data_IF_381392068136
#
_entry.id   IF_381392068136
#
_cell.length_a   1.000
_cell.length_b   1.000
_cell.length_c   1.000
_cell.angle_alpha   90.00
_cell.angle_beta   90.00
_cell.angle_gamma   90.00
#
_symmetry.space_group_name_H-M   'P 1'
#
loop_
_entity.id
_entity.type
_entity.pdbx_description
1 polymer ?
#
# COMPACT_ATOMS: atom_id res chain seq x y z
N UNK A 1 -0.72 -13.55 -6.89
CA UNK A 1 -0.61 -13.84 -5.58
C UNK A 1 1.21 -14.43 -4.98
N UNK A 2 1.37 -15.08 -5.77
CA UNK A 2 2.74 -15.37 -5.23
C UNK A 2 3.72 -14.28 -5.44
N UNK A 3 3.54 -13.82 -6.72
CA UNK A 3 4.94 -12.17 -6.55
C UNK A 3 4.38 -11.26 -5.43
N UNK A 4 3.40 -11.58 -4.72
CA UNK A 4 3.35 -10.60 -3.61
C UNK A 4 3.55 -11.54 -2.32
N UNK A 5 4.23 -12.76 -2.17
CA UNK A 5 4.34 -13.33 -0.77
C UNK A 5 5.73 -13.20 -0.61
N UNK A 6 6.47 -12.95 -0.64
CA UNK A 6 7.90 -12.22 -0.54
C UNK A 6 7.91 -10.77 0.12
N UNK A 7 6.97 -10.32 -0.15
CA UNK A 7 6.97 -8.46 -0.04
C UNK A 7 6.22 -8.51 1.45
N UNK A 8 6.95 -7.96 2.49
CA UNK A 8 6.04 -7.58 3.64
C UNK A 8 4.70 -6.81 3.90
N UNK A 9 3.92 -7.37 4.76
CA UNK A 9 2.64 -6.90 4.74
C UNK A 9 1.58 -6.75 3.56
N UNK A 10 1.89 -8.22 2.85
CA UNK A 10 1.23 -8.97 2.10
C UNK A 10 0.58 -10.57 2.34
N UNK A 11 -0.31 -10.85 1.97
CA UNK A 11 -0.84 -12.07 2.54
C UNK A 11 0.03 -12.97 2.37
N UNK A 12 0.97 -14.10 3.16
CA UNK A 12 1.56 -15.57 2.05
C UNK A 12 0.86 -15.71 1.53
N UNK A 13 1.09 -16.58 0.27
CA UNK A 13 0.42 -17.82 -0.26
C UNK A 13 1.32 -18.78 0.25
N UNK A 14 0.64 -20.18 0.49
CA UNK A 14 0.98 -21.04 0.76
C UNK A 14 0.92 -22.50 -0.46
N UNK A 15 0.11 -22.55 -0.49
CA UNK A 15 -0.33 -23.47 -1.26
C UNK A 15 -1.44 -23.48 -2.09
N UNK A 16 -2.07 -24.16 -3.58
CA UNK A 16 -3.20 -24.31 -3.90
C UNK A 16 -3.71 -25.69 -4.33
N UNK A 17 -5.02 -25.81 -4.02
CA UNK A 17 -5.26 -27.64 -4.66
C UNK A 17 -6.61 -27.53 -5.79
N UNK A 18 -6.44 -27.96 -6.54
CA UNK A 18 -8.13 -28.47 -7.23
C UNK A 18 -8.89 -30.04 -6.14
N UNK A 19 -9.84 -29.61 -5.73
CA UNK A 19 -10.35 -30.80 -5.19
C UNK A 19 -11.62 -31.39 -5.63
N UNK A 20 -11.55 -31.71 -6.04
CA UNK A 20 -12.97 -33.40 -6.54
C UNK A 20 -13.61 -33.66 -5.78
N UNK A 21 -14.94 -33.59 -5.41
CA UNK A 21 -15.92 -34.24 -4.46
C UNK A 21 -16.74 -33.40 -3.91
N UNK A 22 -17.92 -34.04 -3.00
CA UNK A 22 -18.64 -33.22 -2.37
C UNK A 22 -17.94 -32.80 -0.98
N UNK A 23 -18.16 -31.89 -0.42
CA UNK A 23 -17.41 -31.17 0.72
C UNK A 23 -18.32 -32.43 1.92
N UNK A 24 -17.57 -32.70 2.62
CA UNK A 24 -17.16 -33.98 4.03
C UNK A 24 -17.81 -33.15 4.71
N UNK A 25 -17.93 -33.68 6.37
CA UNK A 25 -18.84 -33.84 7.20
C UNK A 25 -17.68 -32.49 7.77
N UNK A 26 -16.52 -32.26 7.86
CA UNK A 26 -15.53 -30.93 7.94
C UNK A 26 -16.04 -29.94 8.28
N UNK A 27 -16.64 -29.53 6.92
CA UNK A 27 -17.06 -28.33 6.16
C UNK A 27 -18.70 -28.02 6.61
N UNK A 28 -19.55 -28.98 6.97
CA UNK A 28 -20.77 -29.14 7.15
C UNK A 28 -21.15 -28.45 8.81
N UNK A 29 -20.36 -28.81 9.47
CA UNK A 29 -20.65 -28.68 11.09
C UNK A 29 -20.79 -27.44 10.93
N UNK A 30 -19.51 -26.76 10.58
CA UNK A 30 -19.11 -25.64 10.83
C UNK A 30 -19.85 -24.50 10.17
N UNK A 31 -20.32 -24.97 8.72
CA UNK A 31 -21.37 -24.11 7.58
C UNK A 31 -22.87 -24.67 8.74
N UNK A 32 -23.41 -25.31 9.67
CA UNK A 32 -24.17 -25.31 9.98
C UNK A 32 -24.64 -24.36 11.05
N UNK A 33 -22.80 -24.02 11.53
CA UNK A 33 -22.88 -23.19 12.99
C UNK A 33 -23.39 -21.78 12.87
N UNK A 34 -22.53 -21.81 11.56
CA UNK A 34 -22.80 -20.27 10.58
C UNK A 34 -24.13 -20.21 10.25
N UNK A 35 -24.83 -20.79 9.42
CA UNK A 35 -26.33 -20.59 8.84
C UNK A 35 -26.96 -20.24 10.00
N UNK A 36 -26.68 -20.95 11.12
CA UNK A 36 -27.49 -20.79 12.56
C UNK A 36 -27.71 -19.37 12.76
N UNK A 37 -26.69 -18.61 13.12
CA UNK A 37 -26.11 -17.62 13.39
C UNK A 37 -26.43 -16.20 12.68
N UNK A 38 -26.62 -16.75 10.95
CA UNK A 38 -27.01 -15.86 10.44
C UNK A 38 -28.36 -15.02 9.68
N UNK A 39 -28.96 -13.98 10.39
CA UNK A 39 -30.24 -13.72 10.20
C UNK A 39 -30.67 -13.92 8.78
N UNK A 40 -31.55 -14.62 8.39
CA UNK A 40 -32.39 -15.06 6.85
C UNK A 40 -31.88 -16.42 6.29
N UNK A 41 -30.73 -16.56 7.26
CA UNK A 41 -29.82 -17.95 6.33
C UNK A 41 -28.93 -17.33 5.94
N UNK A 42 -28.03 -18.31 5.40
CA UNK A 42 -26.77 -17.97 4.17
C UNK A 42 -27.42 -17.70 2.84
N UNK A 43 -26.44 -16.57 2.35
CA UNK A 43 -26.95 -16.98 0.86
C UNK A 43 -25.99 -17.84 -0.06
N UNK A 44 -24.87 -18.43 0.73
CA UNK A 44 -24.30 -19.16 0.01
C UNK A 44 -24.93 -20.67 -0.15
N UNK A 45 -24.40 -21.85 -1.03
CA UNK A 45 -25.20 -23.07 -0.99
C UNK A 45 -24.62 -23.81 0.19
N UNK A 46 -25.65 -24.82 0.58
CA UNK A 46 -25.12 -25.86 1.63
C UNK A 46 -24.00 -26.63 0.85
N UNK A 47 -23.30 -26.62 1.64
CA UNK A 47 -22.06 -27.85 1.24
C UNK A 47 -22.81 -28.90 0.55
N UNK A 48 -24.27 -29.26 1.38
CA UNK A 48 -24.56 -31.01 0.95
C UNK A 48 -25.32 -30.33 -0.49
N UNK A 49 -25.37 -29.47 -0.98
CA UNK A 49 -25.88 -29.22 -2.30
C UNK A 49 -24.80 -29.65 -3.77
N UNK A 50 -23.65 -29.74 -3.22
CA UNK A 50 -22.92 -30.19 -4.28
C UNK A 50 -22.80 -31.59 -4.34
N UNK A 51 -22.51 -31.64 -5.81
CA UNK A 51 -22.27 -33.06 -6.30
C UNK A 51 -21.36 -33.88 -6.04
N UNK A 52 -20.83 -34.99 -6.41
CA UNK A 52 -19.58 -35.61 -5.73
C UNK A 52 -18.50 -35.39 -7.15
N UNK A 53 -18.69 -34.75 -8.45
CA UNK A 53 -18.07 -34.29 -9.75
C UNK A 53 -17.91 -32.59 -9.43
N UNK A 54 -18.17 -32.37 -7.86
CA UNK A 54 -17.91 -30.66 -7.75
C UNK A 54 -16.40 -30.47 -8.11
N UNK A 55 -15.70 -29.21 -8.51
CA UNK A 55 -14.37 -29.43 -8.58
C UNK A 55 -14.37 -27.77 -7.78
N UNK A 56 -13.62 -27.78 -6.53
CA UNK A 56 -13.21 -26.68 -5.93
C UNK A 56 -11.63 -26.30 -5.96
N UNK A 57 -11.36 -24.69 -6.08
CA UNK A 57 -9.74 -23.88 -6.12
C UNK A 57 -9.71 -24.23 -4.33
N UNK A 58 -9.21 -24.82 -3.80
CA UNK A 58 -8.45 -24.74 -2.29
C UNK A 58 -7.67 -23.88 -2.15
N UNK A 59 -7.05 -22.67 -1.57
CA UNK A 59 -6.29 -22.15 -1.57
C UNK A 59 -5.83 -21.59 -0.34
N UNK A 60 -4.51 -22.61 0.21
CA UNK A 60 -4.36 -21.77 1.55
C UNK A 60 -3.21 -20.90 1.43
N UNK A 61 -3.54 -19.99 2.71
CA UNK A 61 -2.78 -18.64 2.99
C UNK A 61 -1.87 -18.92 4.67
N UNK A 62 -1.34 -17.46 4.69
CA UNK A 62 -0.96 -17.35 6.07
C UNK A 62 -1.82 -16.67 6.83
N UNK A 63 -1.73 -16.94 7.89
CA UNK A 63 -2.89 -16.20 8.97
C UNK A 63 -2.45 -15.09 9.02
N UNK A 64 -3.21 -13.90 8.95
CA UNK A 64 -2.99 -12.89 8.55
C UNK A 64 -3.59 -12.02 9.57
N UNK A 65 -4.20 -12.91 10.72
CA UNK A 65 -5.06 -11.75 11.63
C UNK A 65 -6.29 -12.03 11.40
N UNK A 66 -7.32 -10.81 11.92
CA UNK A 66 -8.78 -10.50 11.99
C UNK A 66 -8.67 -9.22 11.07
N UNK A 67 -9.57 -9.44 10.63
CA UNK A 67 -10.26 -8.26 9.46
C UNK A 67 -10.13 -6.78 10.15
N UNK A 68 -10.06 -5.71 9.73
CA UNK A 68 -10.05 -4.39 10.35
C UNK A 68 -11.36 -4.29 10.46
N UNK A 69 -12.37 -4.34 9.80
CA UNK A 69 -13.83 -4.38 10.67
C UNK A 69 -13.92 -5.09 11.85
N UNK A 70 -13.26 -5.86 12.48
CA UNK A 70 -14.21 -6.58 13.18
C UNK A 70 -12.64 -6.39 14.77
N UNK A 71 -11.80 -4.81 13.82
CA UNK A 71 -10.45 -4.49 15.04
C UNK A 71 -11.13 -3.91 16.02
N UNK A 72 -11.60 -3.96 17.29
CA UNK A 72 -11.64 -2.69 18.00
C UNK A 72 -9.67 -1.95 18.16
N UNK A 73 -10.31 -0.35 17.62
CA UNK A 73 -9.39 0.65 18.06
C UNK A 73 -9.79 1.02 19.24
N UNK A 74 -8.30 0.93 19.97
CA UNK A 74 -8.13 1.62 20.92
C UNK A 74 -7.73 2.61 21.31
N UNK A 75 -6.71 2.73 20.61
CA UNK A 75 -5.67 4.23 20.95
C UNK A 75 -5.23 4.50 19.59
N UNK A 76 -4.56 5.64 19.58
CA UNK A 76 -3.78 6.20 18.89
C UNK A 76 -2.38 5.62 18.17
N UNK A 77 -1.93 5.34 18.71
CA UNK A 77 -0.24 4.48 18.44
C UNK A 77 -1.31 3.50 17.22
N UNK A 78 -2.70 2.47 17.63
CA UNK A 78 -2.70 1.67 16.51
C UNK A 78 -3.62 2.40 14.95
N UNK A 79 -4.29 3.35 15.26
CA UNK A 79 -4.50 4.06 14.20
C UNK A 79 -3.26 4.33 13.42
N UNK A 80 -2.04 5.14 13.95
CA UNK A 80 -0.77 5.23 12.71
C UNK A 80 -0.54 3.97 12.48
N UNK A 81 -0.07 2.76 13.33
CA UNK A 81 0.75 1.50 12.50
C UNK A 81 -0.44 1.16 11.48
N UNK A 82 -1.64 0.95 11.60
CA UNK A 82 -2.65 0.37 10.75
C UNK A 82 -2.49 1.31 9.15
N UNK A 83 -2.39 2.49 9.76
CA UNK A 83 -2.35 3.80 8.71
C UNK A 83 -1.38 3.62 7.69
N UNK A 84 -0.07 3.76 8.25
CA UNK A 84 1.58 4.00 7.98
C UNK A 84 1.78 2.05 7.70
N UNK A 85 1.68 1.20 8.05
CA UNK A 85 1.97 -0.47 7.98
C UNK A 85 0.81 -0.67 6.28
N UNK A 86 -0.15 -0.13 5.83
CA UNK A 86 -0.95 0.25 5.14
C UNK A 86 0.15 1.08 3.48
N UNK A 87 0.77 1.97 4.21
CA UNK A 87 1.04 3.13 2.97
C UNK A 87 2.44 2.10 2.94
N UNK A 88 3.45 1.64 3.56
CA UNK A 88 4.46 0.68 3.39
C UNK A 88 4.00 -0.46 2.56
N UNK A 89 2.97 -0.90 2.89
CA UNK A 89 2.78 -2.53 2.33
C UNK A 89 2.33 -2.03 -0.18
N UNK A 90 1.11 -1.00 0.46
CA UNK A 90 1.18 -0.63 -1.12
C UNK A 90 2.15 -0.25 -1.62
N UNK A 91 3.45 0.94 -1.21
CA UNK A 91 4.26 1.14 -1.65
C UNK A 91 5.73 0.45 -2.33
N UNK A 92 5.45 -0.96 -1.42
CA UNK A 92 6.62 -1.49 -1.97
C UNK A 92 5.66 -2.46 -3.08
N UNK A 93 4.41 -2.89 -3.08
CA UNK A 93 4.10 -3.39 -4.20
C UNK A 93 4.02 -2.74 -5.77
N UNK A 94 3.67 -1.31 -5.28
CA UNK A 94 3.69 -0.33 -6.70
C UNK A 94 5.32 -0.56 -6.69
N UNK A 95 6.42 -0.04 -6.28
CA UNK A 95 7.64 -0.41 -6.77
C UNK A 95 7.93 -2.05 -7.27
N UNK A 96 7.38 -2.97 -6.65
CA UNK A 96 8.09 -4.39 -6.73
C UNK A 96 7.17 -5.25 -8.11
N UNK A 97 6.18 -4.19 -8.69
CA UNK A 97 5.13 -5.41 -9.08
C UNK A 97 4.31 -3.95 -10.08
N UNK A 98 4.26 -3.30 -9.56
CA UNK A 98 3.35 -2.15 -10.52
C UNK A 98 1.90 -2.05 -9.55
N UNK A 99 1.85 -2.44 -8.41
CA UNK A 99 0.66 -3.17 -7.79
C UNK A 99 -0.10 -2.23 -7.66
N UNK A 100 -1.44 -2.32 -7.96
CA UNK A 100 -2.61 -1.50 -7.44
C UNK A 100 -3.53 -2.63 -6.58
N UNK A 101 -3.90 -2.46 -5.45
CA UNK A 101 -5.22 -3.08 -4.92
C UNK A 101 -6.42 -3.40 -5.23
N UNK A 102 -6.89 -2.20 -5.58
CA UNK A 102 -8.19 -1.52 -6.36
C UNK A 102 -9.26 -2.21 -5.38
N UNK A 103 -9.27 -2.70 -4.96
CA UNK A 103 -10.63 -3.36 -3.67
C UNK A 103 -10.25 -2.74 -2.03
N UNK A 104 -9.48 -2.25 -1.35
CA UNK A 104 -8.88 -1.77 -0.36
C UNK A 104 -9.39 -1.42 0.64
N UNK A 105 -10.87 -1.89 1.02
CA UNK A 105 -11.68 -1.39 1.98
C UNK A 105 -11.19 -2.04 3.35
N UNK A 106 -11.53 -1.99 4.65
CA UNK A 106 -11.76 -2.37 5.60
C UNK A 106 -11.21 -4.17 5.80
N UNK A 107 -12.16 -4.46 5.35
CA UNK A 107 -12.58 -5.93 5.15
C UNK A 107 -11.23 -6.65 4.26
N UNK A 108 -10.38 -6.32 3.60
CA UNK A 108 -9.03 -6.39 3.03
C UNK A 108 -8.10 -5.81 3.64
N UNK A 109 -7.63 -5.34 4.98
CA UNK A 109 -6.95 -5.25 5.71
C UNK A 109 -7.07 -5.84 6.67
N UNK A 110 -5.63 -7.15 7.16
CA UNK A 110 -5.86 -7.96 8.06
C UNK A 110 -5.18 -7.44 9.62
N UNK A 111 -5.31 -7.27 10.33
CA UNK A 111 -4.34 -6.65 11.63
C UNK A 111 -3.92 -8.06 12.50
N UNK A 112 -2.96 -8.25 12.95
CA UNK A 112 -2.78 -9.10 13.61
C UNK A 112 -1.25 -8.46 14.75
N UNK A 113 -1.21 -9.71 15.88
CA UNK A 113 -0.68 -8.72 17.40
C UNK A 113 0.60 -9.50 17.06
N UNK A 114 1.84 -8.63 16.95
CA UNK A 114 3.24 -9.64 17.06
C UNK A 114 3.86 -9.33 18.29
N UNK A 115 3.51 -8.22 18.43
CA UNK A 115 4.82 -8.10 20.30
C UNK A 115 3.87 -7.34 20.78
N UNK A 116 4.35 -6.98 22.58
CA UNK A 116 3.70 -6.00 23.02
C UNK A 116 4.05 -4.87 23.00
N UNK A 117 2.83 -3.75 23.14
CA UNK A 117 3.34 -2.23 22.76
C UNK A 117 5.20 -1.78 23.09
N UNK A 118 5.56 -1.19 22.23
CA UNK A 118 6.76 -0.52 22.53
C UNK A 118 7.04 0.62 23.71
N UNK A 119 7.50 0.38 24.93
CA UNK A 119 7.51 0.88 26.12
C UNK A 119 8.67 2.05 25.14
N UNK A 120 9.40 2.50 24.84
CA UNK A 120 9.93 3.60 23.97
C UNK A 120 9.38 4.81 23.22
N UNK A 121 8.49 4.99 23.66
CA UNK A 121 7.57 6.17 22.57
C UNK A 121 8.28 7.12 23.55
N UNK A 122 9.02 8.28 22.85
CA UNK A 122 9.43 9.41 22.98
C UNK A 122 8.42 10.44 22.35
N UNK A 123 7.47 11.07 23.30
CA UNK A 123 6.62 12.01 23.11
C UNK A 123 7.15 13.43 21.85
N UNK A 124 8.75 13.66 21.88
CA UNK A 124 9.08 14.62 21.68
C UNK A 124 9.74 14.31 20.24
N UNK A 125 9.52 13.11 19.62
CA UNK A 125 9.66 12.09 18.52
C UNK A 125 8.49 12.38 17.51
N UNK A 126 8.96 13.12 16.31
CA UNK A 126 7.95 12.68 14.93
C UNK A 126 7.70 11.78 14.89
N UNK A 127 8.07 10.41 15.19
CA UNK A 127 7.91 8.79 15.11
C UNK A 127 6.42 8.72 15.42
N UNK A 128 6.18 7.54 14.42
CA UNK A 128 4.34 7.50 14.77
C UNK A 128 4.35 5.91 14.20
N UNK A 129 5.17 5.75 13.86
CA UNK A 129 5.03 3.68 13.41
C UNK A 129 5.92 3.02 14.35
N UNK A 130 5.59 1.68 14.38
CA UNK A 130 5.29 0.93 15.27
C UNK A 130 5.60 0.70 17.09
N UNK A 131 4.24 1.48 17.70
CA UNK A 131 4.38 1.84 18.92
C UNK A 131 2.92 0.81 19.44
N UNK A 132 2.12 -0.07 18.94
CA UNK A 132 0.82 -0.11 18.69
C UNK A 132 1.64 -1.83 19.05
N UNK A 133 2.82 -2.61 17.98
CA UNK A 133 2.66 -3.99 18.12
C UNK A 133 1.84 -4.66 17.31
N UNK A 134 1.09 -3.98 16.93
CA UNK A 134 0.24 -4.46 15.62
C UNK A 134 0.84 -4.03 14.44
N UNK A 135 0.72 -5.37 13.58
CA UNK A 135 1.18 -5.54 12.33
C UNK A 135 -0.24 -5.58 10.98
N UNK A 136 -0.21 -5.31 9.90
CA UNK A 136 -1.03 -4.65 9.00
C UNK A 136 -0.37 -5.73 7.66
N UNK A 137 -1.53 -6.75 7.35
CA UNK A 137 -1.64 -7.49 5.75
C UNK A 137 -2.46 -7.52 5.16
N UNK A 138 -2.46 -6.96 3.63
CA UNK A 138 -3.37 -7.15 2.71
C UNK A 138 -3.95 -8.23 2.39
N UNK A 139 -5.03 -8.44 2.16
CA UNK A 139 -5.48 -9.63 1.56
C UNK A 139 -7.17 -9.41 0.26
N UNK A 140 -7.13 -10.72 -0.25
CA UNK A 140 -8.11 -10.42 -1.55
C UNK A 140 -7.25 -9.20 -2.66
N UNK A 141 -6.97 -10.04 -3.88
CA UNK A 141 -6.45 -9.34 -4.48
C UNK A 141 -6.87 -10.07 -6.62
N UNK A 142 -8.62 -9.99 -5.70
CA UNK A 142 -9.57 -10.13 -6.75
C UNK A 142 -9.82 -9.38 -7.45
N UNK A 143 -10.09 -7.60 -7.53
CA UNK A 143 -10.06 -6.33 -8.11
C UNK A 143 -8.48 -5.95 -8.71
N UNK A 144 -7.73 -6.07 -8.08
CA UNK A 144 -6.01 -5.91 -8.09
C UNK A 144 -5.48 -6.22 -9.65
N UNK A 145 -4.25 -5.49 -9.77
CA UNK A 145 -3.71 -5.48 -11.62
C UNK A 145 -1.91 -5.19 -10.66
N UNK A 146 -1.52 -6.41 -11.07
CA UNK A 146 -0.21 -6.37 -10.90
C UNK A 146 0.72 -6.90 -12.43
N UNK A 147 2.17 -6.26 -12.74
CA UNK A 147 2.76 -7.08 -13.65
C UNK A 147 3.70 -8.00 -12.74
N UNK A 148 3.75 -9.15 -13.69
CA UNK A 148 4.30 -10.32 -13.24
C UNK A 148 6.14 -10.25 -13.57
N UNK A 149 7.15 -10.87 -12.90
CA UNK A 149 8.27 -11.19 -13.51
C UNK A 149 8.25 -11.19 -14.75
N UNK A 150 7.43 -12.50 -15.47
CA UNK A 150 7.73 -12.45 -17.21
C UNK A 150 7.37 -11.34 -18.29
N UNK A 151 7.09 -10.44 -17.70
CA UNK A 151 6.53 -9.02 -17.97
C UNK A 151 4.76 -9.13 -17.87
N UNK A 152 4.01 -10.28 -18.02
CA UNK A 152 2.63 -10.37 -18.22
C UNK A 152 1.66 -9.75 -17.11
N UNK A 153 0.63 -8.81 -17.60
CA UNK A 153 0.15 -8.03 -16.90
C UNK A 153 -1.31 -8.87 -16.29
N UNK A 154 -1.09 -8.80 -14.99
CA UNK A 154 -2.61 -9.91 -14.02
C UNK A 154 -2.95 -8.42 -13.88
N UNK A 155 -4.35 -8.78 -13.93
CA UNK A 155 -5.48 -7.76 -13.66
C UNK A 155 -6.99 -8.30 -13.70
N UNK A 156 -8.04 -7.57 -13.22
CA UNK A 156 -9.69 -8.04 -13.44
C UNK A 156 -9.86 -6.99 -13.93
N UNK A 157 -10.58 -6.92 -15.23
CA UNK A 157 -11.70 -6.01 -16.11
C UNK A 157 -12.62 -5.31 -15.31
N UNK A 158 -12.62 -4.56 -14.70
CA UNK A 158 -14.00 -3.56 -14.02
C UNK A 158 -15.09 -3.36 -15.09
N UNK A 159 -14.83 -3.11 -16.28
CA UNK A 159 -15.98 -3.08 -17.40
C UNK A 159 -16.96 -4.40 -17.91
N UNK A 160 -15.99 -5.62 -17.41
CA UNK A 160 -16.72 -6.93 -17.47
C UNK A 160 -18.05 -6.27 -16.88
N UNK A 161 -18.25 -6.09 -15.35
CA UNK A 161 -19.64 -6.00 -15.24
C UNK A 161 -18.86 -4.31 -13.73
N UNK A 162 -20.11 -3.69 -14.47
CA UNK A 162 -20.06 -2.69 -14.08
C UNK A 162 -21.07 -2.41 -12.57
N UNK A 163 -21.38 -3.95 -11.73
CA UNK A 163 -22.07 -3.71 -10.65
C UNK A 163 -21.44 -2.99 -9.61
N UNK A 164 -20.27 -2.81 -9.91
CA UNK A 164 -19.70 -2.70 -8.75
C UNK A 164 -19.52 -0.80 -8.44
N UNK A 165 -19.86 -0.42 -9.49
CA UNK A 165 -19.85 1.13 -9.66
C UNK A 165 -21.56 1.68 -9.12
N UNK A 166 -22.58 0.65 -9.24
CA UNK A 166 -23.86 1.51 -9.30
C UNK A 166 -24.64 0.89 -7.34
N UNK A 167 -23.46 0.55 -6.60
CA UNK A 167 -23.54 0.79 -4.89
C UNK A 167 -23.79 1.92 -4.74
N UNK A 168 -24.65 2.15 -3.35
CA UNK A 168 -25.09 3.07 -3.04
C UNK A 168 -24.62 4.67 -2.81
N UNK A 169 -25.34 5.80 -3.12
CA UNK A 169 -24.78 6.72 -3.36
C UNK A 169 -24.40 7.27 -1.61
N UNK A 170 -23.36 7.93 -1.88
CA UNK A 170 -22.44 8.21 -0.68
C UNK A 170 -21.30 7.74 0.09
N UNK A 171 -21.70 6.26 -0.16
CA UNK A 171 -21.21 4.87 0.43
C UNK A 171 -19.05 5.26 0.05
N UNK A 172 -17.93 5.53 0.94
CA UNK A 172 -17.15 5.89 1.13
C UNK A 172 -16.37 5.04 -0.41
N UNK A 173 -16.97 3.25 0.04
CA UNK A 173 -16.84 2.20 -1.13
C UNK A 173 -16.76 2.38 -2.33
N UNK A 174 -17.55 2.63 -2.48
CA UNK A 174 -18.36 2.76 -3.69
C UNK A 174 -17.73 3.76 -4.40
N UNK A 175 -18.19 4.97 -3.66
CA UNK A 175 -17.29 6.59 -4.22
C UNK A 175 -15.68 6.13 -4.62
N UNK A 176 -15.30 5.04 -3.86
CA UNK A 176 -13.63 4.51 -4.39
C UNK A 176 -13.47 4.25 -5.60
N UNK A 177 -14.51 3.30 -5.92
CA UNK A 177 -14.55 2.42 -7.53
C UNK A 177 -14.94 3.62 -8.76
N UNK A 178 -16.05 4.27 -7.99
CA UNK A 178 -16.60 5.58 -8.92
C UNK A 178 -14.93 6.39 -9.61
N UNK A 179 -14.40 6.86 -8.16
CA UNK A 179 -13.36 7.85 -8.20
C UNK A 179 -11.94 6.87 -9.57
N UNK A 180 -11.86 6.03 -9.02
CA UNK A 180 -10.76 5.04 -9.91
C UNK A 180 -11.47 5.39 -11.64
N UNK A 181 -12.97 4.50 -11.81
CA UNK A 181 -13.10 4.44 -12.90
C UNK A 181 -13.21 5.93 -13.78
N UNK A 182 -13.68 6.80 -13.33
CA UNK A 182 -13.59 8.25 -13.94
C UNK A 182 -11.96 8.88 -13.57
N UNK A 183 -11.00 8.69 -13.21
CA UNK A 183 -9.65 8.89 -13.42
C UNK A 183 -8.55 7.98 -14.76
N UNK A 184 -9.30 6.55 -14.89
CA UNK A 184 -9.10 5.67 -15.75
C UNK A 184 -9.88 6.27 -17.16
N UNK A 185 -10.95 6.52 -17.12
CA UNK A 185 -11.67 7.72 -18.60
C UNK A 185 -11.36 8.49 -18.99
N UNK A 186 -10.95 10.08 -17.84
CA UNK A 186 -11.00 10.74 -18.17
C UNK A 186 -9.76 11.44 -17.77
N UNK A 187 -8.86 10.61 -16.93
CA UNK A 187 -7.47 11.20 -16.65
C UNK A 187 -7.60 12.20 -15.38
N UNK A 188 -8.99 12.55 -14.88
CA UNK A 188 -9.39 13.73 -14.07
C UNK A 188 -9.30 12.75 -12.64
N UNK A 189 -8.81 13.79 -11.03
CA UNK A 189 -9.14 13.59 -10.28
C UNK A 189 -10.32 13.10 -9.46
N UNK A 190 -11.18 14.09 -10.11
CA UNK A 190 -12.52 13.73 -9.50
C UNK A 190 -13.64 13.04 -9.60
N UNK A 191 -14.58 12.89 -8.93
CA UNK A 191 -15.43 11.28 -8.90
C UNK A 191 -16.80 12.08 -10.07
N UNK A 192 -17.02 11.57 -11.24
CA UNK A 192 -18.34 11.46 -11.71
C UNK A 192 -19.70 10.71 -10.66
N UNK A 193 -20.86 11.03 -11.34
CA UNK A 193 -22.11 10.62 -10.48
C UNK A 193 -22.25 9.17 -10.75
N UNK A 194 -23.00 8.21 -9.84
CA UNK A 194 -23.40 7.42 -9.76
C UNK A 194 -23.73 6.81 -11.39
N UNK A 195 -24.97 7.87 -11.84
CA UNK A 195 -25.47 7.86 -13.21
C UNK A 195 -24.62 7.84 -13.94
N UNK A 196 -23.26 8.03 -14.08
CA UNK A 196 -22.81 8.64 -15.17
C UNK A 196 -21.85 6.60 -15.55
N UNK A 197 -21.84 6.49 -14.83
CA UNK A 197 -21.22 4.81 -14.30
C UNK A 197 -21.67 4.25 -15.14
N UNK A 198 -22.57 4.03 -16.36
CA UNK A 198 -22.99 2.84 -17.10
C UNK A 198 -22.69 2.81 -18.78
N UNK A 199 -22.85 1.85 -19.20
CA UNK A 199 -22.57 1.70 -20.66
C UNK A 199 -22.04 2.69 -21.68
N UNK A 200 -22.89 3.72 -21.34
CA UNK A 200 -22.86 4.82 -22.26
C UNK A 200 -21.68 5.37 -22.02
N UNK A 201 -21.00 5.38 -20.98
CA UNK A 201 -19.86 6.07 -20.57
C UNK A 201 -18.79 5.21 -21.11
N UNK A 202 -18.53 4.17 -21.78
CA UNK A 202 -17.68 3.65 -22.18
C UNK A 202 -16.79 4.69 -23.18
N UNK A 203 -17.58 5.24 -24.12
CA UNK A 203 -16.80 6.10 -25.22
C UNK A 203 -15.69 7.08 -24.48
N UNK A 204 -16.03 7.60 -23.60
CA UNK A 204 -15.49 8.56 -22.51
C UNK A 204 -13.89 7.52 -21.94
N UNK A 205 -13.58 6.45 -22.52
CA UNK A 205 -12.35 5.55 -22.21
C UNK A 205 -10.95 6.37 -22.86
N UNK A 206 -11.58 6.56 -23.61
CA UNK A 206 -10.49 7.19 -25.13
C UNK A 206 -9.38 6.30 -25.47
N UNK A 207 -9.55 4.83 -25.15
CA UNK A 207 -9.05 3.75 -25.28
C UNK A 207 -7.95 2.76 -24.26
N UNK A 208 -8.80 3.88 -22.74
CA UNK A 208 -8.20 3.51 -21.44
C UNK A 208 -8.67 2.69 -21.24
N UNK A 209 -7.48 1.24 -20.76
CA UNK A 209 -8.41 0.15 -19.80
C UNK A 209 -7.60 -0.09 -18.90
N UNK A 210 -8.31 -1.21 -17.89
CA UNK A 210 -8.12 -1.78 -16.65
C UNK A 210 -6.97 -2.28 -16.44
N UNK A 211 -5.89 -2.73 -17.23
CA UNK A 211 -4.76 -3.89 -17.49
C UNK A 211 -3.60 -2.77 -17.43
N UNK A 212 -4.15 -0.86 -18.27
CA UNK A 212 -3.10 0.12 -17.10
C UNK A 212 -2.71 0.08 -15.74
N UNK A 213 -1.39 0.56 -15.82
CA UNK A 213 -1.15 1.04 -14.38
C UNK A 213 -1.21 2.20 -13.74
N UNK A 214 -2.42 2.61 -13.31
CA UNK A 214 -2.89 3.90 -12.76
C UNK A 214 -2.40 3.90 -11.01
N UNK A 215 -1.31 4.05 -10.84
CA UNK A 215 -0.71 3.85 -8.97
C UNK A 215 -1.77 4.76 -8.24
N UNK A 216 -2.56 5.90 -8.92
CA UNK A 216 -2.99 6.66 -8.18
C UNK A 216 -4.82 6.03 -7.77
N UNK A 217 -4.97 5.26 -8.08
CA UNK A 217 -6.10 3.86 -7.12
C UNK A 217 -5.64 3.71 -5.78
N UNK A 218 -4.06 3.32 -5.79
CA UNK A 218 -3.71 3.22 -4.20
C UNK A 218 -4.06 4.55 -3.35
N UNK A 219 -3.78 5.84 -3.54
CA UNK A 219 -3.75 6.82 -3.47
C UNK A 219 -5.36 7.06 -2.51
N UNK A 220 -6.23 6.55 -3.72
CA UNK A 220 -7.86 6.96 -3.54
C UNK A 220 -8.31 5.84 -2.39
N UNK A 221 -7.58 4.79 -2.35
CA UNK A 221 -7.86 3.73 -1.54
C UNK A 221 -7.19 4.18 0.03
N UNK A 222 -5.97 4.67 0.12
CA UNK A 222 -5.00 5.35 1.32
C UNK A 222 -6.20 6.31 2.16
N UNK A 223 -6.52 7.83 1.00
CA UNK A 223 -7.98 8.24 1.56
C UNK A 223 -9.02 7.79 2.08
N UNK A 224 -9.49 6.51 1.48
CA UNK A 224 -10.81 6.02 2.10
C UNK A 224 -9.97 5.36 3.13
N UNK A 225 -9.17 4.63 3.82
CA UNK A 225 -8.86 4.28 5.28
C UNK A 225 -8.03 5.05 5.98
N UNK A 226 -8.13 6.38 5.35
CA UNK A 226 -7.46 7.57 6.40
C UNK A 226 -9.32 7.94 6.96
N UNK A 227 -10.32 8.21 5.68
CA UNK A 227 -11.46 8.28 6.64
C UNK A 227 -11.94 7.25 7.42
N UNK A 228 -11.57 6.53 7.17
CA UNK A 228 -12.40 4.84 8.09
C UNK A 228 -12.03 5.07 9.21
N UNK A 229 -10.39 5.23 9.80
CA UNK A 229 -10.22 5.05 11.05
C UNK A 229 -10.12 6.73 11.89
N UNK A 230 -10.25 7.68 10.80
CA UNK A 230 -10.88 8.93 11.68
C UNK A 230 -12.27 8.98 12.32
N UNK A 231 -13.51 7.98 11.93
CA UNK A 231 -14.16 7.42 12.31
C UNK A 231 -14.20 6.72 12.63
N UNK A 232 -13.38 5.67 13.10
CA UNK A 232 -13.61 4.65 14.26
C UNK A 232 -12.88 5.28 15.47
N UNK A 233 -12.09 6.31 15.56
CA UNK A 233 -11.26 7.30 16.63
C UNK A 233 -12.62 7.94 16.99
N UNK A 234 -13.71 8.30 16.60
CA UNK A 234 -15.10 9.29 17.00
C UNK A 234 -15.60 8.45 17.85
N UNK A 235 -15.40 6.87 17.93
CA UNK A 235 -16.41 6.01 18.25
C UNK A 235 -15.80 5.36 19.70
N UNK A 236 -14.21 5.89 19.63
CA UNK A 236 -13.55 5.24 21.15
C UNK A 236 -14.06 5.84 22.31
N UNK A 237 -14.78 5.31 23.26
CA UNK A 237 -15.18 6.19 24.78
C UNK A 237 -13.77 6.09 25.29
N UNK A 238 -14.08 7.30 25.75
CA UNK A 238 -12.85 8.04 26.60
C UNK A 238 -11.64 8.93 25.97
N UNK A 239 -11.67 8.88 24.27
CA UNK A 239 -10.93 9.87 24.02
C UNK A 239 -11.09 10.56 23.89
N UNK A 240 -10.33 11.63 24.59
CA UNK A 240 -10.49 13.18 24.56
C UNK A 240 -10.25 13.91 22.90
N UNK A 241 -11.45 14.66 22.89
CA UNK A 241 -11.64 15.28 21.68
C UNK A 241 -10.25 16.08 21.16
N UNK A 242 -9.47 16.20 22.17
CA UNK A 242 -7.89 17.00 21.85
C UNK A 242 -7.01 15.97 20.91
N UNK A 243 -6.95 14.57 21.03
CA UNK A 243 -6.59 13.56 20.01
C UNK A 243 -7.17 13.91 19.09
N UNK A 244 -7.97 13.33 18.27
CA UNK A 244 -8.69 13.42 16.98
C UNK A 244 -8.54 15.30 16.62
N UNK A 245 -8.87 15.89 17.14
CA UNK A 245 -8.44 17.23 17.29
C UNK A 245 -6.32 17.35 16.14
N UNK A 246 -5.69 16.93 17.38
CA UNK A 246 -4.66 16.70 16.69
C UNK A 246 -4.21 15.79 15.65
N UNK A 247 -4.69 15.03 15.63
CA UNK A 247 -4.30 14.28 14.58
C UNK A 247 -4.75 14.74 13.79
N UNK A 248 -5.84 15.09 13.28
CA UNK A 248 -6.53 16.19 12.23
C UNK A 248 -5.46 17.11 11.76
N UNK A 249 -4.86 17.69 13.13
CA UNK A 249 -3.71 18.81 12.49
C UNK A 249 -2.66 18.28 12.05
N UNK A 250 -2.42 17.27 12.52
CA UNK A 250 -1.14 16.58 11.98
C UNK A 250 -0.94 15.98 10.66
N UNK A 251 -2.44 15.46 10.43
CA UNK A 251 -2.62 14.47 8.83
C UNK A 251 -3.13 15.69 8.00
N UNK A 252 -3.49 17.17 8.50
CA UNK A 252 -3.76 17.90 7.35
C UNK A 252 -3.55 18.20 6.14
N UNK A 253 -2.07 18.46 5.97
CA UNK A 253 -1.60 18.15 4.49
C UNK A 253 -1.77 16.94 4.03
N UNK A 254 -1.07 15.97 4.12
CA UNK A 254 -1.81 14.67 4.02
C UNK A 254 -2.62 14.60 3.37
N UNK A 255 -3.81 14.84 4.19
CA UNK A 255 -5.33 14.36 3.52
C UNK A 255 -5.44 15.60 2.81
N UNK A 256 -5.26 16.84 2.54
CA UNK A 256 -5.46 17.44 1.35
C UNK A 256 -4.73 17.06 0.56
N UNK A 257 -3.79 16.03 0.09
CA UNK A 257 -2.58 16.04 -0.38
C UNK A 257 -3.36 14.78 -1.11
N UNK A 258 -3.92 14.01 -0.49
CA UNK A 258 -5.07 12.60 -1.17
C UNK A 258 -6.41 13.33 -1.84
N UNK A 259 -6.61 14.47 -1.18
CA UNK A 259 -8.08 14.60 -1.75
C UNK A 259 -8.10 14.81 -3.18
N UNK A 260 -9.10 14.24 -3.68
CA UNK A 260 -9.23 14.08 -5.20
C UNK A 260 -9.55 15.77 -5.79
N UNK A 261 -9.60 16.60 -5.42
CA UNK A 261 -9.74 17.97 -5.32
C UNK A 261 -8.86 18.73 -5.70
N UNK A 262 -7.44 18.15 -5.04
CA UNK A 262 -5.86 18.99 -5.18
C UNK A 262 -5.67 18.41 -6.57
N UNK A 263 -5.24 19.29 -6.90
CA UNK A 263 -4.33 19.16 -8.47
C UNK A 263 -2.70 18.90 -8.35
N UNK A 264 -2.33 18.45 -9.22
CA UNK A 264 -0.88 17.93 -9.30
C UNK A 264 0.21 18.96 -9.26
N UNK A 265 -0.35 20.34 -9.58
CA UNK A 265 0.45 21.35 -9.20
C UNK A 265 0.45 21.99 -7.84
N UNK A 266 -0.66 21.09 -7.39
CA UNK A 266 -0.65 22.17 -6.05
C UNK A 266 -0.40 20.89 -5.13
N UNK A 267 0.70 19.71 -5.50
CA UNK A 267 0.95 18.65 -4.41
C UNK A 267 0.43 17.62 -4.22
N UNK A 268 -1.08 17.16 -5.21
CA UNK A 268 -1.70 15.57 -4.78
C UNK A 268 -0.89 15.00 -5.04
N UNK A 269 -0.61 13.69 -4.36
CA UNK A 269 -0.20 12.39 -4.86
C UNK A 269 -0.79 11.69 -5.95
N UNK A 270 0.62 10.67 -6.51
CA UNK A 270 0.17 10.21 -7.71
C UNK A 270 0.09 8.73 -7.25
N UNK A 271 0.95 8.25 -6.44
CA UNK A 271 1.11 6.72 -5.63
C UNK A 271 1.29 7.01 -4.29
N UNK A 272 1.50 5.21 -3.86
CA UNK A 272 1.02 5.26 -2.53
C UNK A 272 2.94 5.40 -2.42
N UNK A 273 3.82 5.11 -2.99
CA UNK A 273 4.94 5.75 -2.92
C UNK A 273 5.44 7.05 -2.19
N UNK A 274 4.71 8.23 -3.42
CA UNK A 274 4.89 9.60 -3.16
C UNK A 274 4.54 9.91 -1.64
N UNK A 275 3.00 9.10 -1.20
CA UNK A 275 2.22 9.04 0.04
C UNK A 275 3.71 8.65 1.40
N UNK A 276 4.65 7.72 0.94
CA UNK A 276 5.47 6.96 2.06
C UNK A 276 6.11 8.01 1.69
N UNK A 277 7.18 8.08 1.10
CA UNK A 277 8.32 9.64 0.91
C UNK A 277 7.63 10.75 1.48
N UNK A 278 6.36 11.13 1.51
CA UNK A 278 5.62 12.49 2.80
C UNK A 278 6.05 11.83 3.78
N UNK A 279 5.20 10.87 4.08
CA UNK A 279 5.73 10.28 5.92
C UNK A 279 7.04 10.20 6.07
N UNK A 280 8.13 9.78 5.60
CA UNK A 280 9.05 9.68 5.85
C UNK A 280 9.44 11.19 6.17
N UNK A 281 9.13 12.30 4.87
CA UNK A 281 9.91 13.61 4.88
C UNK A 281 9.14 13.96 6.32
N UNK A 282 8.12 13.86 6.73
CA UNK A 282 7.61 14.43 8.31
C UNK A 282 7.69 14.04 9.26
N UNK A 283 9.15 12.69 8.83
CA UNK A 283 9.65 11.95 10.08
C UNK A 283 8.29 11.01 10.78
N UNK A 284 7.49 10.53 10.40
CA UNK A 284 6.62 9.87 10.83
C UNK A 284 7.21 8.05 10.78
N UNK A 285 7.69 8.20 9.73
CA UNK A 285 8.63 6.74 9.93
C UNK A 285 10.19 6.85 9.41
N UNK A 286 10.68 6.25 10.10
CA UNK A 286 12.16 6.48 9.43
C UNK A 286 12.72 5.48 8.50
N UNK A 287 13.65 6.03 7.90
CA UNK A 287 14.06 5.06 6.56
C UNK A 287 14.80 4.06 6.72
N UNK A 288 14.91 3.81 8.12
CA UNK A 288 15.23 1.71 8.57
C UNK A 288 13.73 1.36 8.35
N UNK A 289 12.68 2.15 9.42
CA UNK A 289 11.41 1.30 8.83
C UNK A 289 11.04 0.74 7.45
N UNK A 290 11.47 1.69 6.29
CA UNK A 290 11.31 1.83 5.40
C UNK A 290 11.81 0.83 4.47
N UNK A 291 13.63 0.73 4.71
CA UNK A 291 14.29 -0.12 4.17
C UNK A 291 14.02 -1.57 5.09
N UNK A 292 14.31 -2.00 5.79
CA UNK A 292 13.74 -2.93 6.98
C UNK A 292 12.35 -3.49 6.28
N UNK A 293 11.95 -2.86 5.36
CA UNK A 293 10.56 -3.23 4.68
C UNK A 293 10.44 -3.73 3.42
N UNK A 294 12.08 -3.25 2.46
CA UNK A 294 12.25 -3.60 1.14
C UNK A 294 12.07 -2.66 0.14
N UNK A 295 12.01 -1.41 0.41
CA UNK A 295 11.75 -0.35 -0.63
C UNK A 295 12.64 0.03 -1.01
N UNK A 296 14.25 0.53 -1.03
CA UNK A 296 15.02 1.27 -1.81
C UNK A 296 16.40 0.18 -1.87
N UNK A 297 16.58 -0.90 -1.58
CA UNK A 297 17.84 -2.15 -2.29
C UNK A 297 17.80 -1.96 -3.87
N UNK A 298 17.15 -1.07 -4.71
CA UNK A 298 17.41 -0.36 -6.01
C UNK A 298 18.26 0.85 -6.56
N UNK A 299 18.68 1.37 -5.27
CA UNK A 299 19.27 3.14 -5.56
C UNK A 299 20.80 3.34 -5.24
N UNK A 300 21.09 2.25 -4.58
CA UNK A 300 22.27 2.33 -4.37
C UNK A 300 23.93 1.63 -6.04
N UNK A 301 23.46 1.34 -6.71
CA UNK A 301 24.30 1.09 -7.44
C UNK A 301 24.95 1.83 -8.79
N UNK A 302 24.17 2.90 -8.85
CA UNK A 302 24.46 4.03 -9.68
C UNK A 302 25.63 5.44 -9.29
N UNK A 303 25.95 5.16 -7.77
CA UNK A 303 26.89 5.91 -7.56
C UNK A 303 28.18 6.32 -6.66
N UNK A 304 28.59 4.45 -7.18
CA UNK A 304 30.00 4.53 -6.97
C UNK A 304 31.10 4.10 -7.87
N UNK A 305 31.27 4.41 -9.22
CA UNK A 305 32.41 3.95 -10.40
C UNK A 305 33.21 5.54 -9.86
N UNK A 306 33.69 5.08 -8.95
CA UNK A 306 34.92 5.68 -8.35
C UNK A 306 36.28 5.33 -9.18
N UNK A 307 36.61 6.25 -10.11
CA UNK A 307 37.70 6.12 -11.09
C UNK A 307 38.89 5.80 -9.88
N UNK A 308 39.54 4.73 -10.10
CA UNK A 308 40.92 4.52 -8.83
C UNK A 308 41.74 4.06 -10.57
N UNK A 309 42.44 4.57 -10.82
CA UNK A 309 43.36 4.42 -11.78
C UNK A 309 44.92 4.05 -10.66
N UNK A 310 45.21 2.69 -11.14
CA UNK A 310 46.44 2.24 -10.31
C UNK A 310 47.69 2.07 -11.26
N UNK A 311 48.69 2.70 -10.18
CA UNK A 311 49.96 2.48 -10.44
C UNK A 311 51.27 2.34 -9.56
N UNK A 312 51.41 0.70 -9.45
CA UNK A 312 52.90 0.66 -8.68
C UNK A 312 53.13 -0.98 -9.22
N UNK A 313 54.35 -1.70 -9.80
CA UNK A 313 55.58 -0.60 -9.94
C UNK A 313 56.36 -1.45 -11.21
N UNK A 314 57.22 -1.34 -12.05
CA UNK A 314 58.69 -1.81 -12.31
C UNK A 314 59.20 -1.19 -12.66
N UNK A 315 60.67 -1.46 -12.02
CA UNK A 315 61.74 -1.04 -12.08
C UNK A 315 62.89 -1.16 -13.51
N UNK A 316 63.54 -0.34 -13.87
CA UNK A 316 64.78 -0.10 -14.58
C UNK A 316 64.82 0.78 -15.65
N UNK A 317 65.88 1.90 -14.73
CA UNK A 317 67.38 2.22 -15.94
C UNK A 317 67.30 3.60 -16.47
N UNK A 318 68.43 4.57 -15.55
CA UNK A 318 69.15 5.17 -17.21
C UNK A 318 69.09 6.91 -16.70
N UNK A 319 69.93 7.53 -15.90
CA UNK A 319 70.46 8.48 -16.32
C UNK A 319 70.19 9.57 -16.35
N UNK A 320 70.65 10.99 -15.95
CA UNK A 320 70.64 12.28 -16.52
C UNK A 320 69.44 13.05 -16.50
N UNK A 321 69.72 14.57 -16.18
CA UNK A 321 70.69 15.50 -16.08
C UNK A 321 69.70 17.05 -15.28
N UNK A 322 70.31 17.53 -14.34
CA UNK A 322 70.72 18.92 -14.09
C UNK A 322 69.81 19.99 -14.46
N UNK A 323 69.97 21.17 -13.36
CA UNK A 323 69.58 22.45 -13.29
C UNK A 323 68.45 22.81 -12.44
N UNK A 324 68.25 22.99 -11.27
CA UNK A 324 68.74 24.31 -10.75
C UNK A 324 67.61 25.93 -10.81
N UNK A 325 66.89 25.73 -9.49
CA UNK A 325 67.03 27.39 -8.74
C UNK A 325 65.92 28.22 -9.20
N UNK A 326 65.04 28.65 -8.18
CA UNK A 326 64.81 29.87 -7.39
C UNK A 326 63.58 30.22 -7.30
N UNK A 327 63.48 30.42 -5.69
CA UNK A 327 64.02 31.15 -4.62
C UNK A 327 62.77 32.56 -4.50
N UNK A 328 61.83 32.71 -4.13
CA UNK A 328 61.22 33.71 -3.72
C UNK A 328 59.73 33.98 -3.26
N UNK A 329 59.16 33.58 -2.14
CA UNK A 329 58.93 34.54 -0.42
C UNK A 329 58.81 35.47 -1.06
N UNK A 330 57.22 35.74 -0.59
CA UNK A 330 56.17 36.91 0.24
C UNK A 330 55.08 37.13 -0.08
N UNK A 331 54.28 36.09 0.81
CA UNK A 331 53.62 36.81 2.09
C UNK A 331 53.30 38.47 2.23
N UNK A 332 51.64 38.29 2.36
CA UNK A 332 50.98 39.16 2.64
C UNK A 332 49.95 40.31 2.66
N UNK A 333 48.49 40.20 2.74
CA UNK A 333 47.71 41.14 3.49
C UNK A 333 47.10 42.26 2.65
N UNK A 334 45.94 41.93 2.03
CA UNK A 334 44.54 42.72 2.83
C UNK A 334 44.30 43.94 2.72
N UNK A 335 42.95 44.08 2.16
CA UNK A 335 41.72 45.73 2.29
C UNK A 335 41.81 46.41 1.12
N UNK A 336 41.19 46.50 0.14
CA UNK A 336 39.75 46.96 0.42
C UNK A 336 38.89 45.81 -0.43
#
# INVERSE_FOLDING_TARGET
>A
MNSLTEITGFVQFKSAFLINGQPGAFYIKPWDNFNRNVEGGSRFTDPRDYTENAIFLGIELGDAGNVLEEHQIENMAQVWDIFLGTVMALAKGELACSFEHRDLHENNICINRTCGPCEHFNPESTLRCGFSGLEVTLIDYGLSRATLQNGETMFYDLEDDLEVFQGSDGHPQFNAYRKMRTHLFTNTRTMEKKSWHDDSSRDHSNGHSWDEYKPYTNVIWLHFLLGYLKKNLYQIPCSTFGTLKDFNAETKELSKRMDTRTKVENGAFLSATEVLEFCIGQGWISYEQAEVSGVFDDLEDDELSVNEENPKKSAKGKEKQVDIARLKKTSSKKGD
#
